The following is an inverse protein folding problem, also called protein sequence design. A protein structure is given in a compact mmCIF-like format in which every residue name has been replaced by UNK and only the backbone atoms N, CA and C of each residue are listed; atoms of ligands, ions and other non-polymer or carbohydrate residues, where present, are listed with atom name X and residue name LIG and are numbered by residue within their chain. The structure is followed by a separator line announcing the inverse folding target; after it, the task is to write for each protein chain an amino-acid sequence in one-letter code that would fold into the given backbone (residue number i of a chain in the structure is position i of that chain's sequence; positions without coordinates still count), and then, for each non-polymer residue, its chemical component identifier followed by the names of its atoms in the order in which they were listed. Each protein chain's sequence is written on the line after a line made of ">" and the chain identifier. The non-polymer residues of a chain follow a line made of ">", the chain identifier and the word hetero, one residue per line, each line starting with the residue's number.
data_IF_779008717377
#
_entry.id   IF_779008717377
#
_cell.length_a   1.000
_cell.length_b   1.000
_cell.length_c   1.000
_cell.angle_alpha   90.00
_cell.angle_beta   90.00
_cell.angle_gamma   90.00
#
_symmetry.space_group_name_H-M   'P 1'
#
loop_
_entity.id
_entity.type
_entity.pdbx_description
1 polymer ?
#
# COMPACT_ATOMS: atom_id res chain seq x y z
N UNK A 1 8.53 -50.53 8.96
CA UNK A 1 9.12 -49.38 8.26
C UNK A 1 8.60 -47.74 8.66
N UNK A 2 9.22 -47.50 9.73
CA UNK A 2 8.77 -46.28 10.48
C UNK A 2 10.17 -44.92 9.90
N UNK A 3 9.76 -44.01 9.01
CA UNK A 3 10.48 -42.69 8.54
C UNK A 3 10.18 -41.62 9.79
N UNK A 4 11.17 -41.34 10.18
CA UNK A 4 11.12 -40.10 11.31
C UNK A 4 11.20 -39.03 10.56
N UNK A 5 10.48 -37.86 11.21
CA UNK A 5 9.90 -36.95 10.89
C UNK A 5 11.79 -36.25 10.64
N UNK A 6 12.38 -35.44 9.70
CA UNK A 6 13.69 -34.94 9.69
C UNK A 6 13.35 -33.59 10.19
N UNK A 7 13.61 -33.13 11.31
CA UNK A 7 13.98 -31.79 12.13
C UNK A 7 14.71 -31.35 12.08
N UNK A 8 14.93 -30.32 10.83
CA UNK A 8 15.89 -29.47 10.24
C UNK A 8 15.52 -28.48 9.28
N UNK A 9 14.15 -27.52 9.89
CA UNK A 9 14.44 -25.79 9.51
C UNK A 9 14.94 -25.26 10.08
N UNK A 10 16.09 -25.23 9.25
CA UNK A 10 17.07 -24.04 9.41
C UNK A 10 17.00 -22.57 10.17
N UNK A 11 17.35 -22.74 11.43
CA UNK A 11 17.00 -21.39 12.09
C UNK A 11 17.50 -19.74 11.33
N UNK A 12 17.97 -19.88 10.78
CA UNK A 12 18.40 -19.10 9.85
C UNK A 12 17.25 -18.23 8.77
N UNK A 13 16.58 -19.52 8.27
CA UNK A 13 15.13 -19.36 7.23
C UNK A 13 14.23 -18.63 8.15
N UNK A 14 14.07 -18.87 9.38
CA UNK A 14 12.65 -18.68 9.79
C UNK A 14 13.07 -17.68 10.84
N UNK A 15 14.39 -16.99 11.29
CA UNK A 15 14.86 -15.54 11.84
C UNK A 15 14.53 -14.55 10.78
N UNK A 16 15.02 -14.99 9.16
CA UNK A 16 14.51 -14.13 7.81
C UNK A 16 12.80 -14.02 7.66
N UNK A 17 12.12 -14.91 7.73
CA UNK A 17 11.28 -14.70 7.59
C UNK A 17 10.43 -14.17 8.68
N UNK A 18 10.81 -14.58 9.80
CA UNK A 18 10.19 -13.74 10.92
C UNK A 18 10.25 -11.90 11.21
N UNK A 19 11.73 -11.48 10.07
CA UNK A 19 12.08 -10.04 10.10
C UNK A 19 11.23 -9.79 8.44
N UNK A 20 10.87 -10.22 7.66
CA UNK A 20 10.42 -9.92 7.04
C UNK A 20 8.79 -9.75 7.31
N UNK A 21 8.03 -10.92 8.03
CA UNK A 21 6.94 -10.70 8.34
C UNK A 21 6.77 -9.33 9.69
N UNK A 22 7.54 -9.00 10.26
CA UNK A 22 7.61 -7.95 11.45
C UNK A 22 7.92 -6.43 10.57
N UNK A 23 8.66 -6.43 9.31
CA UNK A 23 8.78 -5.42 8.32
C UNK A 23 7.44 -5.14 7.97
N UNK A 24 6.70 -5.99 7.18
CA UNK A 24 5.43 -5.93 6.68
C UNK A 24 4.32 -5.50 7.35
N UNK A 25 4.55 -5.94 8.84
CA UNK A 25 3.88 -5.85 10.22
C UNK A 25 3.71 -3.85 10.14
N UNK A 26 5.04 -3.67 10.24
CA UNK A 26 5.40 -2.37 10.81
C UNK A 26 4.87 -1.23 9.91
N UNK A 27 4.94 -1.48 8.41
CA UNK A 27 4.24 -1.08 7.30
C UNK A 27 2.90 -0.68 7.10
N UNK A 28 1.88 -2.03 7.92
CA UNK A 28 0.47 -1.88 7.28
C UNK A 28 -0.04 -0.36 8.55
N UNK A 29 -1.67 0.31 7.93
CA UNK A 29 -1.92 1.09 8.49
C UNK A 29 -2.78 0.71 9.80
N UNK A 30 -2.93 1.24 10.74
CA UNK A 30 -3.85 0.82 11.81
C UNK A 30 -5.32 1.58 11.28
N UNK A 31 -6.30 1.10 12.43
CA UNK A 31 -8.00 1.78 12.01
C UNK A 31 -7.73 2.75 12.38
N UNK A 32 -7.04 3.28 13.35
CA UNK A 32 -6.30 5.06 13.90
C UNK A 32 -5.89 5.34 13.21
N UNK A 33 -4.97 4.94 12.64
CA UNK A 33 -4.51 6.17 11.76
C UNK A 33 -4.67 6.48 10.08
N UNK A 34 -5.72 5.06 9.83
CA UNK A 34 -6.44 6.41 8.49
C UNK A 34 -7.25 6.62 8.82
N UNK A 35 -8.13 6.27 9.87
CA UNK A 35 -9.32 7.50 10.68
C UNK A 35 -8.78 8.75 10.83
N UNK A 36 -7.19 8.98 11.08
CA UNK A 36 -6.35 10.29 11.11
C UNK A 36 -6.13 11.25 9.84
N UNK A 37 -5.79 9.91 9.33
CA UNK A 37 -5.55 10.32 7.94
C UNK A 37 -6.07 10.98 6.61
N UNK A 38 -7.87 10.27 7.33
CA UNK A 38 -8.91 11.03 6.61
C UNK A 38 -9.31 11.88 6.88
N UNK A 39 -9.05 12.29 8.19
CA UNK A 39 -9.64 13.70 8.78
C UNK A 39 -8.78 14.87 8.54
N UNK A 40 -7.49 14.32 8.60
CA UNK A 40 -6.63 15.48 8.18
C UNK A 40 -6.79 16.21 6.60
N UNK A 41 -6.85 15.02 5.76
CA UNK A 41 -7.19 15.86 4.72
C UNK A 41 -8.73 15.83 4.12
N UNK A 42 -9.92 16.15 5.07
CA UNK A 42 -11.49 16.20 4.94
C UNK A 42 -12.07 15.24 3.88
N UNK A 43 -11.67 14.38 3.96
CA UNK A 43 -11.99 13.36 2.93
C UNK A 43 -13.61 12.13 3.37
N UNK A 44 -14.68 12.45 2.47
CA UNK A 44 -15.57 11.51 2.57
C UNK A 44 -15.09 9.73 2.24
N UNK A 45 -16.10 9.09 3.00
CA UNK A 45 -15.41 8.03 2.28
C UNK A 45 -15.26 7.89 0.93
N UNK A 46 -16.34 8.48 0.32
CA UNK A 46 -15.95 8.10 -1.21
C UNK A 46 -14.93 8.85 -1.93
N UNK A 47 -14.59 10.13 -1.47
CA UNK A 47 -13.56 10.42 -1.92
C UNK A 47 -12.07 9.84 -1.90
N UNK A 48 -11.88 9.21 -0.41
CA UNK A 48 -10.80 8.50 0.04
C UNK A 48 -11.23 7.30 -0.90
N UNK A 49 -11.84 6.77 -1.15
CA UNK A 49 -11.82 5.60 -1.96
C UNK A 49 -11.66 6.00 -3.66
N UNK A 50 -11.84 6.89 -4.20
CA UNK A 50 -11.38 7.34 -5.26
C UNK A 50 -10.09 7.78 -5.17
N UNK A 51 -9.68 8.76 -4.55
CA UNK A 51 -8.43 8.93 -4.10
C UNK A 51 -7.32 7.73 -4.11
N UNK A 52 -7.43 6.90 -3.48
CA UNK A 52 -7.13 5.62 -2.99
C UNK A 52 -7.08 4.48 -4.29
N UNK A 53 -7.76 4.53 -5.21
CA UNK A 53 -8.56 4.00 -6.10
C UNK A 53 -8.91 2.03 -5.78
N UNK A 54 -9.72 2.10 -4.52
CA UNK A 54 -10.19 1.23 -3.89
C UNK A 54 -11.75 1.44 -4.01
N UNK A 55 -12.56 0.34 -3.53
CA UNK A 55 -13.94 0.18 -3.22
C UNK A 55 -14.25 0.97 -2.25
N UNK A 56 -15.76 1.97 -2.23
CA UNK A 56 -15.81 2.05 -0.68
C UNK A 56 -15.92 1.32 0.70
N UNK A 57 -16.42 -0.32 -0.05
CA UNK A 57 -16.38 -1.18 1.10
C UNK A 57 -14.92 -1.69 1.82
N UNK A 58 -14.07 -1.31 0.61
CA UNK A 58 -12.79 -1.16 1.35
C UNK A 58 -12.27 -0.26 2.60
N UNK A 59 -13.45 1.19 2.21
CA UNK A 59 -12.74 2.06 3.14
C UNK A 59 -13.21 1.90 4.22
N UNK A 60 -14.49 1.14 4.50
CA UNK A 60 -15.46 1.45 5.83
C UNK A 60 -14.31 -0.17 6.31
N UNK A 61 -14.31 -1.19 5.48
CA UNK A 61 -12.98 -1.86 6.36
C UNK A 61 -11.86 -1.40 6.61
N UNK A 62 -11.18 -0.73 6.41
CA UNK A 62 -10.06 -0.01 6.74
C UNK A 62 -9.93 0.84 7.71
N UNK A 63 -11.33 1.76 7.90
CA UNK A 63 -11.80 2.46 9.20
C UNK A 63 -11.82 1.42 10.36
N UNK A 64 -12.42 0.61 10.53
CA UNK A 64 -12.30 -0.70 11.13
C UNK A 64 -11.45 -1.19 11.90
N UNK A 65 -10.76 -1.97 10.95
CA UNK A 65 -9.43 -2.76 11.29
C UNK A 65 -8.13 -2.55 11.07
N UNK A 66 -8.09 -1.70 10.61
CA UNK A 66 -6.44 -1.12 9.73
C UNK A 66 -6.58 -1.80 8.25
N UNK A 67 -5.28 -1.17 7.48
CA UNK A 67 -5.46 -1.70 6.06
C UNK A 67 -3.57 -2.57 6.27
N UNK A 68 -3.82 -3.36 4.81
CA UNK A 68 -2.30 -4.05 4.28
C UNK A 68 -1.17 -2.81 4.68
N UNK A 69 -0.01 -3.44 3.85
CA UNK A 69 1.21 -2.57 4.11
C UNK A 69 0.94 -1.68 2.85
N UNK A 70 -0.01 -2.29 1.67
CA UNK A 70 0.21 -1.49 0.57
C UNK A 70 -1.21 -0.29 0.78
N UNK A 71 -1.93 -0.65 1.29
CA UNK A 71 -2.62 0.60 1.97
C UNK A 71 -2.38 1.87 2.34
N UNK A 72 -1.48 1.29 3.80
CA UNK A 72 -1.05 2.20 3.98
C UNK A 72 0.75 2.80 3.58
N UNK A 73 0.92 2.50 2.40
CA UNK A 73 1.70 2.88 1.42
C UNK A 73 0.66 4.21 0.81
N UNK A 74 -0.47 3.66 0.23
CA UNK A 74 -0.81 4.85 -0.73
C UNK A 74 -1.27 5.77 0.10
N UNK A 75 -1.82 5.74 1.19
CA UNK A 75 -1.91 6.78 2.05
C UNK A 75 -1.10 7.67 2.67
N UNK A 76 0.24 7.00 2.54
CA UNK A 76 1.52 7.97 2.87
C UNK A 76 1.82 8.56 1.51
N UNK A 77 1.66 8.00 0.57
CA UNK A 77 1.77 8.96 -1.08
C UNK A 77 1.15 10.03 -1.42
N UNK A 78 -0.47 9.79 -0.87
CA UNK A 78 -1.22 10.70 -0.79
C UNK A 78 -0.84 12.25 -0.18
N UNK A 79 -0.29 11.67 0.88
CA UNK A 79 0.07 12.90 1.95
C UNK A 79 1.61 13.76 1.26
N UNK A 80 2.23 12.82 0.79
CA UNK A 80 3.60 13.12 0.16
C UNK A 80 3.15 13.86 -1.61
N UNK A 81 1.59 14.08 -1.58
CA UNK A 81 1.70 14.87 -2.90
C UNK A 81 1.19 13.85 -4.32
N UNK A 82 1.78 12.54 -4.04
CA UNK A 82 2.14 11.24 -5.43
C UNK A 82 0.97 10.77 -5.47
N UNK A 83 0.23 11.73 -6.47
CA UNK A 83 -1.08 11.25 -7.08
C UNK A 83 -0.63 10.17 -8.19
N UNK A 84 -1.90 8.97 -8.40
CA UNK A 84 -1.78 8.86 -9.86
C UNK A 84 -2.43 9.56 -10.82
N UNK A 85 -2.75 10.64 -10.88
CA UNK A 85 -3.01 11.60 -11.51
C UNK A 85 -1.70 12.18 -12.14
N UNK A 86 -0.41 11.93 -11.35
CA UNK A 86 1.16 13.14 -11.76
C UNK A 86 1.63 11.93 -12.37
N UNK A 87 1.66 10.39 -12.05
CA UNK A 87 2.15 9.75 -13.39
C UNK A 87 1.67 9.60 -14.46
N UNK A 88 -0.08 9.46 -14.74
CA UNK A 88 -0.70 9.52 -15.80
C UNK A 88 -0.03 10.36 -17.06
N UNK A 89 -0.46 11.58 -16.35
CA UNK A 89 -0.09 12.96 -16.94
C UNK A 89 1.09 13.25 -17.45
N UNK A 90 1.90 12.93 -16.75
CA UNK A 90 3.60 12.80 -16.67
C UNK A 90 3.93 11.95 -17.89
N UNK A 91 3.61 10.66 -17.62
CA UNK A 91 3.67 9.39 -19.02
C UNK A 91 3.27 10.12 -20.23
N UNK A 92 2.03 11.13 -20.21
CA UNK A 92 1.28 11.23 -21.58
C UNK A 92 2.06 12.45 -22.36
N UNK A 93 2.42 13.36 -21.22
CA UNK A 93 3.73 14.91 -21.42
C UNK A 93 4.81 14.46 -21.85
N UNK A 94 5.20 13.25 -21.11
CA UNK A 94 6.48 12.43 -21.78
C UNK A 94 6.50 12.26 -23.38
N UNK A 95 5.51 11.16 -23.37
CA UNK A 95 4.91 10.67 -25.13
C UNK A 95 4.51 11.54 -25.72
N UNK A 96 3.88 12.81 -25.66
CA UNK A 96 4.00 13.95 -26.47
C UNK A 96 5.40 15.06 -26.87
N UNK A 97 6.03 15.19 -26.12
CA UNK A 97 7.48 15.57 -25.98
C UNK A 97 8.25 14.35 -27.01
N UNK A 98 8.52 13.53 -26.65
CA UNK A 98 9.39 12.30 -26.99
C UNK A 98 8.72 12.22 -29.00
N UNK A 99 7.55 12.61 -28.89
CA UNK A 99 6.75 12.57 -30.15
C UNK A 99 7.13 13.37 -31.32
N UNK A 100 7.30 14.50 -30.39
CA UNK A 100 7.38 15.87 -31.17
C UNK A 100 9.42 16.30 -31.49
N UNK A 101 10.00 15.41 -30.46
CA UNK A 101 11.49 15.34 -30.79
C UNK A 101 11.84 14.04 -31.92
N UNK A 102 10.64 14.03 -32.54
CA UNK A 102 11.31 12.41 -33.86
C UNK A 102 10.44 12.93 -35.37
N UNK A 103 9.82 13.80 -35.52
CA UNK A 103 9.01 14.62 -36.24
C UNK A 103 9.87 15.94 -36.60
#
# INVERSE_FOLDING_TARGET
>A
MTSKPRKHATGKTLARSRAYASAATALRITAAEFQAWQAELDLSNGEAAAVLFISPNTVTAARQNGGTAELGLKCRAVLAGIGAADAWADVRRLGRVHKAMRE
#
